data_IF_409639631328
#
_entry.id   IF_409639631328
#
_cell.length_a   1.000
_cell.length_b   1.000
_cell.length_c   1.000
_cell.angle_alpha   90.00
_cell.angle_beta   90.00
_cell.angle_gamma   90.00
#
_symmetry.space_group_name_H-M   'P 1'
#
loop_
_entity.id
_entity.type
_entity.pdbx_description
1 polymer ?
#
# COMPACT_ATOMS: atom_id res chain seq x y z
N UNK A 1 9.52 11.03 -3.05
CA UNK A 1 10.68 10.38 -3.17
C UNK A 1 11.03 9.07 -2.85
N UNK A 2 11.21 8.13 -3.67
CA UNK A 2 11.29 6.74 -4.05
C UNK A 2 12.17 6.03 -3.35
N UNK A 3 11.82 5.56 -1.98
CA UNK A 3 12.80 4.99 -1.38
C UNK A 3 13.36 3.18 -1.52
N UNK A 4 14.44 3.31 -1.60
CA UNK A 4 15.36 2.01 -2.11
C UNK A 4 16.75 1.58 -1.46
N UNK A 5 16.42 0.38 -1.72
CA UNK A 5 17.85 -0.17 -0.52
C UNK A 5 18.27 -1.44 -1.30
N UNK A 6 19.76 -1.92 -1.64
CA UNK A 6 20.96 -2.37 -2.26
C UNK A 6 20.37 -4.11 -1.57
N UNK A 7 20.09 -4.33 -0.26
CA UNK A 7 19.53 -5.41 -0.05
C UNK A 7 17.78 -5.81 0.18
N UNK A 8 17.50 -7.36 0.41
CA UNK A 8 16.31 -7.33 0.55
C UNK A 8 16.20 -7.59 2.03
N UNK A 9 17.13 -7.57 2.90
CA UNK A 9 17.20 -7.71 4.32
C UNK A 9 16.88 -6.15 5.19
N UNK A 10 17.92 -4.84 3.99
CA UNK A 10 17.49 -3.79 4.75
C UNK A 10 16.14 -3.02 3.80
N UNK A 11 15.35 -3.83 2.93
CA UNK A 11 14.24 -3.50 2.57
C UNK A 11 13.03 -3.51 3.35
N UNK A 12 13.20 -5.17 3.75
CA UNK A 12 11.82 -5.86 4.47
C UNK A 12 11.58 -4.94 5.44
N UNK A 13 12.29 -4.38 6.96
CA UNK A 13 11.57 -3.85 7.63
C UNK A 13 11.33 -2.39 7.36
N UNK A 14 11.50 -1.46 6.03
CA UNK A 14 10.96 -0.56 5.98
C UNK A 14 9.25 -0.74 5.68
N UNK A 15 9.26 -2.24 5.03
CA UNK A 15 7.66 -2.70 5.23
C UNK A 15 6.71 -2.49 6.02
N UNK A 16 7.13 -2.91 7.18
CA UNK A 16 6.49 -3.11 8.77
C UNK A 16 6.41 -1.64 9.36
N UNK A 17 5.20 -0.97 8.87
CA UNK A 17 4.79 0.05 9.60
C UNK A 17 3.37 -0.19 10.42
N UNK A 18 3.08 -0.31 11.55
CA UNK A 18 1.81 -0.17 12.06
C UNK A 18 0.30 0.76 11.45
N UNK A 19 -0.45 -0.07 11.24
CA UNK A 19 -1.62 0.41 10.53
C UNK A 19 -1.53 0.49 8.75
N UNK A 20 -0.15 0.28 7.84
CA UNK A 20 -0.30 0.59 7.24
C UNK A 20 0.27 -1.27 6.39
N UNK A 21 -0.14 -1.54 5.43
CA UNK A 21 -0.02 -2.40 4.25
C UNK A 21 1.62 -1.71 3.42
N UNK A 22 3.32 -2.26 3.97
CA UNK A 22 3.63 -2.33 3.05
C UNK A 22 3.88 -3.07 1.78
N UNK A 23 4.67 -2.99 0.80
CA UNK A 23 5.33 -4.03 -0.16
C UNK A 23 6.32 -3.81 -0.70
N UNK A 24 7.47 -4.14 -0.91
CA UNK A 24 9.01 -4.53 -1.73
C UNK A 24 8.79 -4.65 -2.79
N UNK A 25 8.87 -3.86 -4.26
CA UNK A 25 9.57 -4.76 -5.15
C UNK A 25 10.73 -4.73 -5.57
N UNK A 26 11.17 -6.42 -5.80
CA UNK A 26 12.36 -6.34 -6.20
C UNK A 26 12.56 -6.47 -7.43
N UNK A 27 13.92 -6.01 -8.34
CA UNK A 27 14.34 -5.90 -9.93
C UNK A 27 15.02 -6.89 -9.82
N UNK A 28 15.17 -8.16 -10.67
CA UNK A 28 16.53 -9.03 -10.60
C UNK A 28 17.21 -9.14 -8.91
N UNK A 29 16.71 -8.77 -7.86
CA UNK A 29 17.55 -8.73 -7.05
C UNK A 29 18.79 -7.64 -6.68
N UNK A 30 18.98 -6.79 -7.72
CA UNK A 30 19.53 -5.66 -7.89
C UNK A 30 19.18 -4.59 -7.50
N UNK A 31 18.18 -4.36 -7.42
CA UNK A 31 17.49 -2.94 -6.34
C UNK A 31 16.02 -3.39 -5.46
N UNK A 32 16.13 -2.46 -4.27
CA UNK A 32 14.57 -2.84 -3.55
C UNK A 32 13.64 -1.80 -3.25
N UNK A 33 13.10 -1.60 -4.03
CA UNK A 33 12.15 -0.19 -3.75
C UNK A 33 11.04 -0.79 -2.79
N UNK A 34 10.43 0.28 -1.54
CA UNK A 34 9.81 0.24 -0.52
C UNK A 34 8.71 1.10 -1.21
N UNK A 35 7.24 0.74 -1.11
CA UNK A 35 5.85 1.52 -0.90
C UNK A 35 5.40 1.34 0.22
N UNK A 36 4.60 1.79 0.82
CA UNK A 36 3.91 2.00 1.72
C UNK A 36 2.43 2.80 1.74
N UNK A 37 1.27 2.04 2.06
CA UNK A 37 0.06 2.98 2.16
C UNK A 37 -0.73 4.06 2.51
N UNK A 38 -0.91 4.54 2.09
CA UNK A 38 -0.85 6.38 2.59
C UNK A 38 -2.54 6.27 2.71
N UNK A 39 -2.70 7.17 3.87
CA UNK A 39 -4.25 7.70 4.53
C UNK A 39 -4.38 8.59 3.57
N UNK A 40 -5.68 8.65 3.03
CA UNK A 40 -6.54 10.13 2.58
C UNK A 40 -6.59 11.23 3.84
N UNK A 41 -5.84 12.39 3.33
CA UNK A 41 -6.19 13.74 3.93
C UNK A 41 -7.28 13.32 4.96
N UNK A 42 -8.57 13.52 4.94
CA UNK A 42 -9.71 12.92 5.25
C UNK A 42 -9.59 11.65 6.50
N UNK A 43 -8.72 10.53 6.04
CA UNK A 43 -8.60 9.66 6.98
C UNK A 43 -7.55 10.27 8.33
N UNK A 44 -6.24 10.96 8.22
CA UNK A 44 -5.62 12.06 8.76
C UNK A 44 -6.63 12.38 9.74
N UNK A 45 -7.35 13.32 9.50
CA UNK A 45 -8.19 14.42 9.77
C UNK A 45 -8.94 13.71 10.90
N UNK A 46 -9.69 12.75 10.31
CA UNK A 46 -10.82 11.55 11.42
C UNK A 46 -9.91 11.14 12.59
N UNK A 47 -8.90 10.49 12.13
CA UNK A 47 -7.80 9.80 13.53
C UNK A 47 -6.92 10.67 14.12
N UNK A 48 -6.77 11.71 13.41
CA UNK A 48 -6.13 12.95 14.54
C UNK A 48 -7.43 13.40 15.67
N UNK A 49 -8.92 13.38 15.25
CA UNK A 49 -9.71 14.26 15.81
C UNK A 49 -10.05 13.04 16.99
N UNK A 50 -10.25 12.16 16.59
CA UNK A 50 -10.71 10.46 17.25
C UNK A 50 -9.76 10.51 18.16
N UNK A 51 -8.22 10.61 18.17
CA UNK A 51 -7.16 10.47 19.09
C UNK A 51 -7.35 11.12 20.00
N UNK A 52 -7.29 13.24 19.76
CA UNK A 52 -7.39 13.75 20.74
C UNK A 52 -8.36 13.98 21.75
N UNK A 53 -9.38 13.46 21.01
CA UNK A 53 -10.66 13.36 21.81
C UNK A 53 -10.73 12.19 22.97
N UNK A 54 -10.62 10.94 22.62
CA UNK A 54 -10.28 9.57 23.53
C UNK A 54 -8.78 10.39 24.29
N UNK A 55 -7.83 10.87 24.09
CA UNK A 55 -7.07 11.14 25.08
C UNK A 55 -7.75 12.59 26.21
N UNK A 56 -8.29 13.38 25.43
CA UNK A 56 -9.42 14.18 26.44
C UNK A 56 -10.08 13.91 27.47
N UNK A 57 -10.62 12.14 27.06
CA UNK A 57 -11.62 12.22 27.97
C UNK A 57 -10.65 11.15 28.74
N UNK A 58 -9.44 10.26 28.50
CA UNK A 58 -8.85 9.80 29.80
C UNK A 58 -8.33 10.97 30.55
N UNK A 59 -7.71 11.67 30.34
CA UNK A 59 -7.59 12.85 31.16
C UNK A 59 -8.08 13.58 31.76
N UNK A 60 -9.47 13.81 31.46
CA UNK A 60 -10.40 14.61 32.40
C UNK A 60 -11.44 13.34 33.36
N UNK A 61 -10.75 12.11 32.57
CA UNK A 61 -11.37 11.10 33.82
C UNK A 61 -13.01 11.05 33.87
N UNK A 62 -13.65 11.35 33.09
CA UNK A 62 -15.41 11.95 32.24
C UNK A 62 -15.35 11.43 31.09
N UNK A 63 -16.29 10.34 30.84
CA UNK A 63 -16.47 9.94 29.35
C UNK A 63 -17.09 11.24 28.91
N UNK A 64 -16.47 11.82 27.82
CA UNK A 64 -18.23 12.72 27.05
C UNK A 64 -19.54 12.27 26.83
N UNK A 65 -20.47 12.82 26.99
CA UNK A 65 -21.78 12.40 26.59
C UNK A 65 -21.48 12.31 24.77
N UNK A 66 -22.09 11.53 23.79
CA UNK A 66 -22.45 11.41 22.52
C UNK A 66 -22.55 12.80 22.12
N UNK A 67 -23.30 13.57 22.48
CA UNK A 67 -23.83 15.11 21.93
C UNK A 67 -22.44 15.59 21.93
N UNK A 68 -22.32 15.83 23.13
CA UNK A 68 -20.57 16.92 23.22
C UNK A 68 -19.58 16.26 22.56
N UNK A 69 -19.00 14.59 22.69
CA UNK A 69 -18.41 14.18 21.77
C UNK A 69 -18.46 14.71 20.09
N UNK A 70 -19.55 14.37 19.50
CA UNK A 70 -20.06 14.67 18.37
C UNK A 70 -19.69 16.12 17.87
N UNK A 71 -20.41 17.04 19.19
CA UNK A 71 -20.11 18.65 18.40
C UNK A 71 -18.88 19.06 18.47
N UNK A 72 -17.67 18.71 19.46
CA UNK A 72 -16.26 18.56 19.53
C UNK A 72 -15.72 17.92 18.42
N UNK A 73 -16.38 16.99 18.04
CA UNK A 73 -16.00 16.07 16.54
C UNK A 73 -15.95 17.36 15.19
N UNK A 74 -16.99 17.70 15.36
CA UNK A 74 -17.44 18.55 14.37
C UNK A 74 -16.57 19.84 13.88
N UNK A 75 -16.19 20.22 15.61
CA UNK A 75 -15.63 21.67 15.54
C UNK A 75 -14.19 21.36 15.30
N UNK A 76 -13.60 20.22 15.43
CA UNK A 76 -12.17 20.09 15.58
C UNK A 76 -11.90 19.81 14.30
N UNK A 77 -12.84 19.03 13.31
CA UNK A 77 -12.26 18.08 12.05
C UNK A 77 -12.11 19.11 10.41
N UNK A 78 -12.80 20.51 10.75
CA UNK A 78 -12.40 20.86 9.83
C UNK A 78 -10.75 21.49 9.89
N UNK A 79 -10.55 22.20 11.26
CA UNK A 79 -8.94 22.47 11.42
C UNK A 79 -8.30 21.31 11.37
N UNK A 80 -8.55 20.29 11.61
CA UNK A 80 -7.77 18.85 11.39
C UNK A 80 -7.41 18.67 9.66
N UNK A 81 -8.71 18.84 8.65
CA UNK A 81 -8.59 19.09 7.50
C UNK A 81 -7.23 19.72 6.78
N UNK A 82 -7.09 21.05 7.53
CA UNK A 82 -6.48 22.17 7.45
C UNK A 82 -5.06 21.75 7.33
N UNK A 83 -4.88 21.81 8.27
CA UNK A 83 -3.23 20.77 9.22
C UNK A 83 -2.92 19.67 8.30
N UNK A 84 -4.09 18.66 7.78
CA UNK A 84 -3.51 17.39 7.12
C UNK A 84 -2.96 18.24 5.34
N UNK A 85 -3.54 18.96 5.31
CA UNK A 85 -3.47 20.06 3.52
C UNK A 85 -1.97 20.61 3.97
N UNK A 86 -2.08 21.28 4.61
CA UNK A 86 -0.63 22.76 4.97
C UNK A 86 0.59 21.14 4.95
N UNK A 87 0.36 20.03 5.82
CA UNK A 87 1.58 19.08 5.79
C UNK A 87 1.71 18.24 3.98
N UNK A 88 0.78 18.58 3.31
CA UNK A 88 0.81 17.56 2.02
C UNK A 88 0.33 16.56 1.89
N UNK A 89 -0.54 15.94 2.88
CA UNK A 89 -1.34 14.64 2.62
C UNK A 89 -2.15 14.87 1.89
N UNK A 90 -2.14 13.72 0.90
CA UNK A 90 -3.26 13.61 -0.61
C UNK A 90 -4.57 13.42 -0.32
N UNK A 91 -5.18 14.49 -1.10
CA UNK A 91 -6.84 14.36 -0.91
C UNK A 91 -7.32 12.59 -0.68
N UNK A 92 -6.37 11.77 -1.41
CA UNK A 92 -6.91 10.26 -1.76
C UNK A 92 -5.81 9.37 -1.07
N UNK A 93 -6.64 8.38 -0.35
CA UNK A 93 -5.83 7.29 -0.06
C UNK A 93 -5.39 6.33 -1.41
N UNK A 94 -3.63 5.44 -0.99
CA UNK A 94 -3.36 5.00 -1.83
C UNK A 94 -2.65 3.39 -1.18
N UNK A 95 -3.10 2.25 -1.84
CA UNK A 95 -2.63 1.27 -1.46
C UNK A 95 -0.89 0.87 -1.88
N UNK A 96 -0.01 0.63 -1.25
CA UNK A 96 0.78 0.22 -1.16
C UNK A 96 1.24 -0.62 -2.87
N UNK A 97 0.33 -1.40 -3.67
CA UNK A 97 0.12 -1.73 -4.70
C UNK A 97 0.04 -0.89 -5.53
N UNK A 98 -1.24 0.02 -5.45
CA UNK A 98 -1.42 1.34 -6.53
C UNK A 98 -0.13 2.42 -6.39
N UNK A 99 0.75 2.77 -5.38
CA UNK A 99 1.65 3.66 -5.03
C UNK A 99 2.85 2.17 -6.62
N UNK A 100 2.74 1.16 -6.09
CA UNK A 100 3.73 0.91 -6.68
C UNK A 100 3.65 0.99 -8.72
N UNK A 101 2.28 0.15 -8.68
CA UNK A 101 1.68 0.88 -10.33
C UNK A 101 2.01 2.52 -10.76
N UNK A 102 1.74 3.13 -9.61
CA UNK A 102 2.18 4.82 -10.08
C UNK A 102 3.80 5.17 -10.54
N UNK A 103 4.44 4.19 -9.78
CA UNK A 103 5.54 4.60 -9.60
C UNK A 103 6.78 3.55 -9.91
N UNK A 104 6.11 2.81 -10.83
CA UNK A 104 6.98 1.40 -11.43
C UNK A 104 8.07 1.97 -12.38
N UNK A 105 7.85 2.97 -13.37
CA UNK A 105 8.40 3.82 -14.56
C UNK A 105 9.28 4.14 -13.85
N UNK A 106 9.52 4.82 -12.48
CA UNK A 106 10.64 5.30 -11.87
C UNK A 106 11.60 4.22 -11.48
N UNK A 107 11.24 2.92 -11.13
CA UNK A 107 11.63 2.19 -10.64
C UNK A 107 12.53 1.41 -11.88
N UNK A 108 11.81 1.37 -12.95
CA UNK A 108 12.48 0.48 -14.63
C UNK A 108 13.82 1.75 -14.66
N UNK A 109 13.65 2.67 -14.66
CA UNK A 109 14.20 4.11 -15.59
C UNK A 109 15.50 3.88 -14.14
N UNK A 110 15.27 3.71 -13.25
CA UNK A 110 16.55 3.37 -11.94
C UNK A 110 16.71 2.36 -12.07
N UNK A 111 16.54 1.32 -12.81
CA UNK A 111 17.40 -0.02 -12.76
C UNK A 111 17.63 -0.04 -14.14
N UNK A 112 17.20 0.63 -15.53
CA UNK A 112 17.94 0.62 -16.77
C UNK A 112 19.41 1.32 -16.72
N UNK A 113 19.65 2.31 -15.73
CA UNK A 113 20.54 3.29 -15.41
C UNK A 113 21.58 2.73 -15.01
N UNK A 114 21.13 1.49 -14.27
CA UNK A 114 22.26 0.39 -13.50
C UNK A 114 22.61 -0.64 -14.04
N UNK A 115 21.61 -1.16 -15.04
CA UNK A 115 21.74 -2.56 -15.66
C UNK A 115 21.59 -2.46 -17.45
N UNK A 116 21.68 -1.10 -17.92
CA UNK A 116 21.60 -0.85 -19.29
C UNK A 116 20.66 -1.43 -19.92
N UNK A 117 19.70 -2.13 -19.79
CA UNK A 117 18.34 -2.92 -19.90
C UNK A 117 17.64 -3.00 -19.19
N UNK A 118 16.17 -3.42 -19.90
CA UNK A 118 14.93 -3.58 -18.78
C UNK A 118 15.17 -4.62 -18.10
N UNK A 119 13.89 -4.73 -17.04
CA UNK A 119 14.26 -5.93 -15.89
C UNK A 119 13.67 -7.26 -16.53
N UNK A 120 14.01 -8.49 -16.59
CA UNK A 120 13.70 -9.85 -17.07
C UNK A 120 12.67 -10.79 -16.33
N UNK A 121 13.02 -9.98 -14.70
CA UNK A 121 11.94 -10.57 -13.40
C UNK A 121 11.85 -9.70 -12.43
N UNK A 122 10.84 -9.80 -12.27
CA UNK A 122 10.60 -8.78 -10.68
C UNK A 122 10.06 -9.64 -9.87
N UNK A 123 10.12 -9.48 -8.38
CA UNK A 123 9.56 -10.08 -7.43
C UNK A 123 8.81 -8.97 -6.16
N UNK A 124 7.13 -9.44 -6.08
CA UNK A 124 6.64 -8.33 -4.90
C UNK A 124 6.89 -8.97 -3.70
N UNK A 125 7.02 -8.56 -2.79
CA UNK A 125 6.90 -8.78 -1.32
C UNK A 125 5.77 -7.71 -0.62
N UNK A 126 4.96 -8.43 -0.21
CA UNK A 126 3.95 -7.89 0.66
C UNK A 126 3.81 -8.08 1.68
N UNK A 127 3.23 -7.16 2.46
CA UNK A 127 2.87 -7.20 3.76
C UNK A 127 1.75 -8.18 4.07
N UNK A 128 0.90 -7.80 3.48
CA UNK A 128 -0.58 -8.51 3.61
C UNK A 128 -0.91 -8.75 2.41
N UNK A 129 -1.73 -9.44 1.85
CA UNK A 129 -2.50 -10.13 0.83
C UNK A 129 -2.97 -8.99 0.08
N UNK A 130 -2.87 -8.97 -0.73
CA UNK A 130 -3.96 -7.98 -2.04
C UNK A 130 -4.89 -7.53 -1.50
N UNK A 131 -5.97 -6.32 -1.62
CA UNK A 131 -7.41 -6.61 -0.94
C UNK A 131 -8.34 -7.36 -1.87
N UNK A 132 -9.56 -8.19 -1.70
CA UNK A 132 -10.87 -8.04 -2.71
C UNK A 132 -12.01 -7.88 -2.46
N UNK A 133 -12.91 -7.19 -3.25
CA UNK A 133 -14.17 -7.30 -3.43
C UNK A 133 -14.71 -7.15 -2.07
N UNK A 134 -14.46 -8.43 -1.41
CA UNK A 134 -15.38 -8.18 0.01
C UNK A 134 -14.62 -7.67 1.01
N UNK A 135 -13.60 -7.31 1.19
CA UNK A 135 -12.78 -6.57 2.40
C UNK A 135 -13.05 -5.24 2.49
N UNK A 136 -13.36 -4.88 3.55
CA UNK A 136 -13.62 -3.13 4.28
C UNK A 136 -12.36 -2.47 3.87
N UNK A 137 -12.79 -1.54 2.81
CA UNK A 137 -11.43 -0.50 2.31
C UNK A 137 -10.90 -1.38 1.00
N UNK A 138 -11.69 -1.86 0.41
CA UNK A 138 -10.69 -2.33 -0.92
C UNK A 138 -10.62 -0.70 -1.77
N UNK A 139 -9.34 -1.52 -2.38
CA UNK A 139 -9.27 -0.29 -3.73
C UNK A 139 -9.99 0.04 -4.61
N UNK A 140 -10.55 1.27 -4.99
CA UNK A 140 -11.68 1.53 -5.38
C UNK A 140 -11.17 1.38 -7.22
N UNK A 141 -11.99 1.52 -8.54
CA UNK A 141 -11.42 1.39 -9.40
C UNK A 141 -10.55 2.98 -9.96
N UNK A 142 -10.02 3.11 -10.66
CA UNK A 142 -9.61 5.04 -10.28
C UNK A 142 -8.26 4.17 -11.69
N UNK A 143 -7.70 5.55 -12.41
CA UNK A 143 -6.72 6.03 -12.85
C UNK A 143 -5.32 6.03 -12.19
N UNK A 144 -4.58 4.76 -12.65
CA UNK A 144 -3.45 4.94 -12.45
C UNK A 144 -2.37 5.27 -13.24
N UNK A 145 -1.10 6.05 -13.19
CA UNK A 145 -0.01 6.14 -14.27
C UNK A 145 -0.92 6.64 -15.37
N UNK A 146 -1.87 6.87 -15.85
CA UNK A 146 -2.78 6.97 -16.83
C UNK A 146 -3.50 5.83 -17.81
N UNK A 147 -3.00 4.60 -16.58
CA UNK A 147 -4.21 3.60 -17.08
C UNK A 147 -5.33 3.26 -16.22
N UNK A 148 -6.72 3.16 -16.70
CA UNK A 148 -8.06 2.47 -16.06
C UNK A 148 -7.72 1.26 -15.46
N UNK A 149 -7.71 1.05 -14.02
CA UNK A 149 -7.78 -0.27 -13.28
C UNK A 149 -9.18 -0.33 -12.54
N UNK A 150 -10.04 -1.48 -12.55
CA UNK A 150 -11.04 -2.03 -11.80
C UNK A 150 -10.45 -1.89 -10.54
N UNK A 151 -11.70 -2.07 -9.15
CA UNK A 151 -12.04 -2.56 -8.18
C UNK A 151 -10.88 -3.64 -7.67
N UNK A 152 -10.01 -3.51 -6.12
CA UNK A 152 -9.28 -4.44 -5.57
C UNK A 152 -7.91 -4.82 -6.00
N UNK A 153 -7.07 -4.44 -5.48
CA UNK A 153 -5.46 -4.61 -5.71
C UNK A 153 -5.25 -5.83 -6.50
N UNK A 154 -5.75 -7.08 -5.83
CA UNK A 154 -5.96 -8.19 -7.00
C UNK A 154 -6.01 -7.92 -8.09
N UNK A 155 -7.30 -7.57 -8.53
CA UNK A 155 -7.19 -7.19 -9.93
C UNK A 155 -6.63 -6.03 -11.02
N UNK A 156 -6.12 -5.10 -9.63
CA UNK A 156 -5.31 -4.36 -10.20
C UNK A 156 -3.96 -4.73 -10.83
N UNK A 157 -3.66 -5.61 -9.85
CA UNK A 157 -2.10 -6.79 -9.82
C UNK A 157 -2.13 -7.09 -11.14
N UNK A 158 -2.74 -7.92 -11.19
CA UNK A 158 -3.01 -8.92 -12.57
C UNK A 158 -3.30 -8.22 -13.62
N UNK A 159 -4.00 -7.51 -14.09
CA UNK A 159 -3.95 -6.33 -14.95
C UNK A 159 -2.40 -5.74 -15.16
N UNK A 160 -2.01 -5.25 -14.23
CA UNK A 160 -0.68 -4.52 -14.62
C UNK A 160 0.48 -5.00 -15.23
N UNK A 161 0.59 -6.39 -14.30
CA UNK A 161 1.24 -7.57 -14.69
C UNK A 161 1.54 -8.07 -15.77
N UNK A 162 0.34 -8.37 -16.41
CA UNK A 162 0.25 -9.25 -17.89
C UNK A 162 -0.17 -8.04 -19.26
N UNK A 163 -0.38 -6.87 -18.50
CA UNK A 163 -0.23 -6.11 -19.90
C UNK A 163 0.78 -5.15 -20.46
N UNK A 164 1.03 -4.90 -21.60
CA UNK A 164 1.44 -4.03 -22.23
C UNK A 164 3.00 -4.67 -22.40
N UNK A 165 4.00 -3.65 -22.06
CA UNK A 165 5.27 -4.41 -22.06
C UNK A 165 6.02 -5.16 -20.68
N UNK A 166 5.38 -4.76 -19.64
CA UNK A 166 5.19 -5.65 -18.67
C UNK A 166 4.58 -7.09 -18.58
N UNK A 167 4.49 -7.43 -19.64
CA UNK A 167 3.51 -8.70 -20.13
C UNK A 167 5.00 -9.83 -20.06
N UNK A 168 6.37 -9.40 -20.57
CA UNK A 168 7.47 -9.31 -20.58
C UNK A 168 8.36 -9.77 -19.52
N UNK A 169 8.13 -9.44 -18.31
CA UNK A 169 8.30 -9.37 -17.14
C UNK A 169 8.21 -11.05 -16.62
N UNK A 170 9.17 -11.84 -15.88
CA UNK A 170 8.49 -13.13 -15.19
C UNK A 170 8.04 -12.27 -13.57
N UNK A 171 6.78 -12.33 -13.28
CA UNK A 171 6.55 -11.81 -11.97
C UNK A 171 6.19 -12.96 -11.04
N UNK A 172 6.77 -12.71 -10.01
CA UNK A 172 6.36 -13.54 -8.45
C UNK A 172 5.96 -12.46 -7.64
N UNK A 173 4.65 -12.59 -6.87
CA UNK A 173 3.96 -11.65 -5.31
C UNK A 173 3.93 -12.58 -4.84
N UNK A 174 4.62 -12.21 -3.30
CA UNK A 174 4.33 -12.82 -2.12
C UNK A 174 4.22 -12.19 -1.44
N UNK A 175 2.92 -12.69 -0.08
CA UNK A 175 2.53 -12.11 0.79
C UNK A 175 2.49 -13.03 2.11
N UNK A 176 2.52 -12.07 3.41
CA UNK A 176 2.65 -12.83 4.35
C UNK A 176 1.70 -12.79 4.94
N UNK A 177 0.54 -12.07 5.29
CA UNK A 177 -0.52 -12.03 6.08
C UNK A 177 -1.89 -11.96 5.05
N UNK A 178 -2.86 -12.54 5.86
CA UNK A 178 -4.23 -12.97 5.31
C UNK A 178 -4.88 -11.05 5.48
N UNK A 179 -5.54 -10.96 4.85
CA UNK A 179 -6.40 -9.71 5.35
C UNK A 179 -7.66 -10.16 5.95
N UNK A 180 -8.31 -9.83 7.07
CA UNK A 180 -9.70 -10.60 8.00
C UNK A 180 -9.66 -11.69 7.70
N UNK A 181 -11.04 -11.64 8.05
CA UNK A 181 -10.95 -13.75 7.67
C UNK A 181 -11.16 -14.56 6.37
N UNK A 182 -11.18 -13.59 5.18
CA UNK A 182 -11.23 -13.92 3.86
C UNK A 182 -9.66 -14.62 3.61
N UNK A 183 -9.71 -15.45 3.70
CA UNK A 183 -7.98 -16.39 3.42
C UNK A 183 -8.25 -16.12 1.78
N UNK A 184 -7.12 -15.71 0.73
CA UNK A 184 -7.19 -15.68 -0.36
C UNK A 184 -6.65 -17.04 -1.18
N UNK A 185 -6.84 -17.67 -1.68
CA UNK A 185 -6.36 -18.90 -2.01
C UNK A 185 -4.97 -18.72 -3.25
N UNK A 186 -4.54 -17.43 -2.98
CA UNK A 186 -3.56 -17.35 -4.17
C UNK A 186 -2.36 -18.26 -4.29
N UNK A 187 -2.65 -19.20 -4.91
CA UNK A 187 -1.55 -19.64 -5.66
C UNK A 187 -2.29 -20.15 -7.64
N UNK A 188 -2.34 -18.36 -7.58
CA UNK A 188 -2.79 -18.00 -9.29
C UNK A 188 -0.98 -17.80 -9.90
N UNK A 189 -1.35 -19.12 -11.06
CA UNK A 189 -0.34 -18.53 -11.59
C UNK A 189 -1.29 -18.88 -13.51
N UNK A 190 -0.72 -17.37 -13.64
CA UNK A 190 -1.33 -16.76 -15.09
C UNK A 190 -0.17 -16.68 -16.08
N UNK A 191 0.37 -17.50 -16.50
CA UNK A 191 1.12 -17.02 -17.40
C UNK A 191 2.63 -16.80 -17.37
N UNK A 192 3.31 -15.66 -17.21
CA UNK A 192 4.03 -14.32 -16.83
C UNK A 192 3.77 -14.19 -14.90
N UNK A 193 2.37 -14.36 -14.36
CA UNK A 193 2.23 -13.76 -13.13
C UNK A 193 2.18 -14.93 -11.81
N UNK A 194 2.57 -15.47 -11.04
CA UNK A 194 2.52 -15.86 -9.98
C UNK A 194 2.15 -15.04 -9.00
N UNK A 195 1.00 -15.74 -8.18
CA UNK A 195 0.90 -14.81 -6.53
C UNK A 195 1.07 -16.23 -5.63
N UNK A 196 1.31 -15.85 -4.68
CA UNK A 196 1.52 -17.19 -3.66
C UNK A 196 1.85 -16.78 -2.07
N UNK A 197 1.12 -16.99 -1.06
CA UNK A 197 1.31 -16.95 0.37
C UNK A 197 3.18 -17.22 0.54
N UNK A 198 3.76 -16.43 1.03
CA UNK A 198 5.04 -16.57 1.45
C UNK A 198 5.41 -17.93 2.05
N UNK A 199 5.90 -18.60 2.17
CA UNK A 199 5.75 -19.90 2.71
C UNK A 199 6.28 -19.69 4.48
N UNK A 200 5.93 -20.47 5.37
CA UNK A 200 6.32 -19.94 6.56
C UNK A 200 7.86 -19.74 6.85
N UNK A 201 8.69 -20.73 6.03
CA UNK A 201 9.98 -20.93 6.74
C UNK A 201 11.25 -20.20 5.94
N UNK A 202 10.69 -18.71 4.67
CA UNK A 202 11.40 -18.00 4.59
C UNK A 202 11.73 -17.14 5.15
N UNK A 203 12.73 -17.55 6.32
CA UNK A 203 12.92 -16.58 7.24
C UNK A 203 13.86 -15.47 6.62
N UNK A 204 14.10 -14.18 6.33
CA UNK A 204 15.05 -13.25 5.44
C UNK A 204 15.90 -12.51 6.53
#
# INVERSE_FOLDING_TARGET
>A
MLVYRNTLSEALPLRERPGAIGLVLSLEGARYYVFVSRQSRDQVANSAVGNKLRVSAQLLKVPPSPQIHQAKYAELLPIARDLATQRGVEAESRHAEELLIEHFDECVQNFVALRGRPPAKAEVFLSHCPCQSKDPGASPARMLAGTYYEATCKAKLIKFCTTGTRAAISWKVYYQFDIGTSKLDINENLGNLTLCKQPAFINF
#
